data_IF_862944144114
#
_entry.id   IF_862944144114
#
_cell.length_a   1.000
_cell.length_b   1.000
_cell.length_c   1.000
_cell.angle_alpha   90.00
_cell.angle_beta   90.00
_cell.angle_gamma   90.00
#
_symmetry.space_group_name_H-M   'P 1'
#
loop_
_entity.id
_entity.type
_entity.pdbx_description
1 polymer ?
#
# COMPACT_ATOMS: atom_id res chain seq x y z
N UNK A 1 2.96 10.50 -0.49
CA UNK A 1 1.56 11.26 -0.41
C UNK A 1 1.16 11.72 1.19
N UNK A 2 1.04 12.99 1.45
CA UNK A 2 0.55 13.69 2.22
C UNK A 2 -1.01 13.56 2.63
N UNK A 3 -1.28 13.55 3.87
CA UNK A 3 -2.69 13.46 4.01
C UNK A 3 -3.03 13.74 5.36
N UNK A 4 -4.49 15.04 5.18
CA UNK A 4 -4.43 15.34 6.31
C UNK A 4 -5.34 14.91 7.42
N UNK A 5 -5.04 13.91 8.08
CA UNK A 5 -5.33 12.79 8.44
C UNK A 5 -4.63 12.93 9.79
N UNK A 6 -4.43 12.00 11.41
CA UNK A 6 -3.77 11.75 12.05
C UNK A 6 -3.18 10.16 11.58
N UNK A 7 -2.20 10.09 11.96
CA UNK A 7 -1.11 8.79 11.55
C UNK A 7 -2.03 7.25 12.28
N UNK A 8 -2.59 7.73 13.46
CA UNK A 8 -3.43 6.45 13.53
C UNK A 8 -4.82 6.45 12.83
N UNK A 9 -5.33 7.14 12.19
CA UNK A 9 -6.44 7.16 11.61
C UNK A 9 -6.26 6.96 10.37
N UNK A 10 -5.06 7.23 9.58
CA UNK A 10 -4.55 6.79 8.36
C UNK A 10 -4.07 4.73 8.44
N UNK A 11 -3.47 4.63 9.78
CA UNK A 11 -3.29 3.55 9.78
C UNK A 11 -4.27 2.26 9.76
N UNK A 12 -5.64 2.67 10.53
CA UNK A 12 -6.82 1.98 10.95
C UNK A 12 -7.19 1.80 9.43
N UNK A 13 -7.16 3.40 8.77
CA UNK A 13 -7.88 3.21 7.45
C UNK A 13 -7.30 2.25 6.25
N UNK A 14 -5.59 2.31 6.59
CA UNK A 14 -5.01 1.35 5.59
C UNK A 14 -5.59 0.04 5.49
N UNK A 15 -5.07 -0.74 6.64
CA UNK A 15 -5.53 -1.81 7.08
C UNK A 15 -7.05 -2.25 6.52
N UNK A 16 -8.46 -1.46 6.79
CA UNK A 16 -9.66 -1.18 6.10
C UNK A 16 -9.42 -1.26 4.52
N UNK A 17 -8.29 -0.56 4.00
CA UNK A 17 -8.44 -0.33 2.43
C UNK A 17 -7.60 -2.08 1.92
N UNK A 18 -6.88 -2.53 2.28
CA UNK A 18 -6.16 -3.78 2.29
C UNK A 18 -7.16 -4.73 2.32
N UNK A 19 -8.43 -4.95 3.40
CA UNK A 19 -9.28 -5.85 3.74
C UNK A 19 -9.95 -5.61 2.16
N UNK A 20 -10.39 -4.18 2.14
CA UNK A 20 -11.40 -3.93 1.12
C UNK A 20 -11.00 -4.41 -0.41
N UNK A 21 -9.56 -4.35 -0.94
CA UNK A 21 -8.93 -4.89 -2.28
C UNK A 21 -8.71 -6.33 -2.02
N UNK A 22 -9.01 -6.98 -0.90
CA UNK A 22 -8.42 -8.23 -0.57
C UNK A 22 -7.02 -8.59 -1.02
N UNK A 23 -6.36 -7.57 -0.50
CA UNK A 23 -5.10 -8.06 -0.51
C UNK A 23 -4.51 -8.75 0.58
N UNK A 24 -3.51 -9.80 0.26
CA UNK A 24 -2.87 -10.38 1.92
C UNK A 24 -2.03 -10.18 2.30
N UNK A 25 -2.17 -9.62 3.91
CA UNK A 25 -0.93 -8.82 4.20
C UNK A 25 -0.15 -10.33 4.73
N UNK A 26 1.34 -9.54 4.10
CA UNK A 26 2.54 -10.43 4.69
C UNK A 26 3.02 -10.59 5.91
N UNK A 27 2.98 -9.17 6.08
CA UNK A 27 4.14 -8.77 7.47
C UNK A 27 3.42 -7.28 7.77
N UNK A 28 3.36 -7.18 9.12
CA UNK A 28 3.11 -5.93 9.71
C UNK A 28 3.78 -5.66 11.06
N UNK A 29 4.05 -4.46 11.03
CA UNK A 29 5.12 -3.77 12.21
C UNK A 29 4.04 -2.47 12.93
N UNK A 30 3.51 -2.55 13.71
CA UNK A 30 2.56 -1.96 14.29
C UNK A 30 3.05 -0.69 14.67
N UNK A 31 4.44 -0.93 15.45
CA UNK A 31 5.40 -0.10 16.32
C UNK A 31 6.00 0.93 15.19
N UNK A 32 6.22 0.50 13.95
CA UNK A 32 6.71 1.78 13.25
C UNK A 32 5.93 1.47 11.52
N UNK A 33 4.80 1.50 12.58
CA UNK A 33 3.34 1.73 11.10
C UNK A 33 3.58 1.21 9.73
N UNK A 34 4.40 -0.03 9.50
CA UNK A 34 4.70 -0.46 8.05
C UNK A 34 4.52 -2.03 8.36
N UNK A 35 3.65 -1.54 6.65
CA UNK A 35 3.11 -3.12 5.84
C UNK A 35 3.29 -3.57 4.92
N UNK A 36 3.64 -4.99 4.97
CA UNK A 36 3.81 -5.30 3.42
C UNK A 36 2.71 -6.34 3.22
N UNK A 37 2.71 -5.54 2.16
CA UNK A 37 1.15 -6.17 1.19
C UNK A 37 1.47 -7.13 0.24
N UNK A 38 0.80 -7.96 0.01
CA UNK A 38 0.38 -8.45 -1.33
C UNK A 38 -0.61 -8.38 -2.23
N UNK A 39 -0.70 -8.10 -3.82
CA UNK A 39 -2.09 -7.71 -4.48
C UNK A 39 -2.46 -9.44 -4.59
N UNK A 40 -3.52 -9.50 -4.95
CA UNK A 40 -4.53 -10.29 -5.55
C UNK A 40 -3.69 -10.80 -6.88
N UNK A 41 -3.51 -11.93 -6.82
CA UNK A 41 -3.10 -12.90 -8.15
C UNK A 41 -3.94 -13.24 -9.19
N UNK A 42 -3.95 -12.88 -10.42
CA UNK A 42 -4.90 -12.91 -11.37
C UNK A 42 -4.48 -14.40 -12.03
N UNK A 43 -4.94 -15.41 -12.85
CA UNK A 43 -4.67 -16.66 -13.68
C UNK A 43 -3.40 -15.97 -14.32
N UNK A 44 -3.28 -14.51 -14.42
CA UNK A 44 -2.57 -14.25 -16.35
C UNK A 44 -1.39 -13.65 -15.44
N UNK A 45 -1.70 -13.27 -14.10
CA UNK A 45 -0.85 -12.45 -13.58
C UNK A 45 -0.10 -12.37 -12.29
N UNK A 46 1.29 -12.27 -11.81
CA UNK A 46 1.89 -12.88 -10.25
C UNK A 46 1.59 -11.60 -9.72
N UNK A 47 1.40 -11.74 -8.29
CA UNK A 47 0.83 -10.79 -7.37
C UNK A 47 2.22 -10.11 -6.96
N UNK A 48 1.94 -8.80 -6.55
CA UNK A 48 2.84 -7.89 -6.40
C UNK A 48 3.21 -7.48 -5.13
N UNK A 49 3.96 -7.05 -4.57
CA UNK A 49 4.30 -7.00 -2.87
C UNK A 49 4.50 -5.67 -3.04
N UNK A 50 3.70 -5.00 -2.34
CA UNK A 50 3.51 -3.54 -1.62
C UNK A 50 4.21 -3.37 -0.39
N UNK A 51 4.86 -2.22 -0.15
CA UNK A 51 5.60 -1.70 0.93
C UNK A 51 5.21 -0.58 0.99
N UNK A 52 4.23 -0.22 2.46
CA UNK A 52 3.61 0.56 2.71
C UNK A 52 3.86 1.12 3.90
N UNK A 53 4.66 2.30 4.20
CA UNK A 53 5.06 3.16 5.69
C UNK A 53 4.08 4.54 5.33
N UNK A 54 4.05 4.71 6.72
CA UNK A 54 3.37 5.49 7.47
C UNK A 54 3.95 6.03 8.21
N UNK A 55 4.29 7.43 8.06
CA UNK A 55 5.18 8.26 8.56
C UNK A 55 4.26 9.67 9.66
N UNK A 56 4.08 10.16 10.40
CA UNK A 56 3.45 11.09 11.40
C UNK A 56 4.19 12.20 10.69
N UNK A 57 4.03 13.75 10.34
CA UNK A 57 4.83 14.62 10.24
C UNK A 57 4.00 15.63 11.43
N UNK A 58 2.84 15.48 11.75
CA UNK A 58 2.08 16.16 13.09
C UNK A 58 1.28 15.35 13.57
N UNK A 59 0.33 16.16 13.86
CA UNK A 59 -0.65 15.58 14.86
C UNK A 59 -1.92 15.68 13.46
N UNK A 60 -1.70 16.48 12.61
CA UNK A 60 -2.95 16.52 11.65
C UNK A 60 -2.68 15.61 10.19
N UNK A 61 -1.34 15.42 10.18
CA UNK A 61 -0.97 15.37 8.42
C UNK A 61 0.10 13.84 8.60
N UNK A 62 -0.23 12.94 8.10
CA UNK A 62 0.37 11.99 7.99
C UNK A 62 0.88 11.62 6.31
N UNK A 63 2.33 11.10 6.16
CA UNK A 63 2.65 11.15 4.79
C UNK A 63 2.55 9.58 4.58
N UNK A 64 2.39 8.73 3.64
CA UNK A 64 2.27 7.51 3.51
C UNK A 64 3.03 7.37 1.99
N UNK A 65 3.82 6.46 2.39
CA UNK A 65 4.99 6.48 1.20
C UNK A 65 4.52 4.44 0.57
N UNK A 66 3.98 4.03 -0.68
CA UNK A 66 4.00 3.17 -0.94
C UNK A 66 5.43 2.50 -1.59
N UNK A 67 5.88 1.39 -1.60
CA UNK A 67 6.85 1.23 -3.06
C UNK A 67 6.67 -0.32 -3.00
N UNK A 68 6.69 -0.78 -4.45
CA UNK A 68 6.21 -1.87 -5.21
C UNK A 68 7.39 -2.45 -4.86
N UNK A 69 7.56 -4.28 -4.36
CA UNK A 69 8.92 -4.96 -4.19
C UNK A 69 8.38 -6.00 -5.27
N UNK A 70 9.30 -5.82 -6.47
CA UNK A 70 9.43 -7.19 -7.40
C UNK A 70 9.90 -8.17 -7.34
N UNK A 71 9.62 -9.92 -7.03
CA UNK A 71 10.62 -10.25 -6.63
C UNK A 71 11.66 -10.66 -7.86
N UNK A 72 12.65 -10.68 -7.72
CA UNK A 72 14.29 -11.07 -7.80
C UNK A 72 15.13 -10.92 -9.25
N UNK A 73 14.22 -10.90 -10.28
CA UNK A 73 15.18 -10.83 -11.47
C UNK A 73 15.35 -9.88 -11.99
N UNK A 74 16.29 -8.88 -12.42
CA UNK A 74 16.75 -7.43 -13.23
C UNK A 74 15.57 -7.18 -14.61
N UNK A 75 15.29 -8.60 -15.59
CA UNK A 75 14.34 -8.54 -16.40
C UNK A 75 13.35 -8.99 -15.99
N UNK A 76 12.82 -9.25 -15.19
CA UNK A 76 11.29 -9.44 -14.35
C UNK A 76 10.94 -7.83 -14.09
N UNK A 77 11.49 -6.99 -13.14
CA UNK A 77 11.28 -5.75 -12.99
C UNK A 77 10.85 -4.88 -13.77
N UNK A 78 11.84 -4.75 -15.09
CA UNK A 78 11.43 -3.83 -16.35
C UNK A 78 10.13 -4.66 -17.01
N UNK A 79 9.82 -5.54 -17.04
CA UNK A 79 8.36 -5.97 -17.78
C UNK A 79 7.14 -5.99 -16.39
N UNK A 80 7.49 -6.02 -15.39
CA UNK A 80 6.17 -5.69 -14.31
C UNK A 80 5.82 -3.86 -13.84
N UNK A 81 6.78 -3.34 -14.28
CA UNK A 81 6.90 -1.46 -14.09
C UNK A 81 5.57 -1.12 -14.64
N UNK A 82 4.73 -1.68 -15.08
CA UNK A 82 3.45 -1.27 -15.64
C UNK A 82 2.46 -1.47 -14.58
N UNK A 83 2.63 -2.53 -13.58
CA UNK A 83 1.41 -3.17 -12.83
C UNK A 83 1.98 -2.59 -11.42
N UNK A 84 3.02 -2.57 -11.10
CA UNK A 84 3.25 -1.87 -9.76
C UNK A 84 2.58 -0.28 -9.61
N UNK A 85 2.67 0.34 -10.70
CA UNK A 85 2.37 1.95 -10.66
C UNK A 85 0.64 1.63 -10.39
N UNK A 86 -0.17 0.80 -10.92
CA UNK A 86 -1.52 -0.06 -11.24
C UNK A 86 -2.24 0.28 -9.93
N UNK A 87 -1.02 -0.80 -9.02
CA UNK A 87 -1.64 -1.14 -7.89
C UNK A 87 -1.42 0.05 -6.94
N UNK A 88 -0.37 0.55 -7.08
CA UNK A 88 -0.12 1.71 -6.15
C UNK A 88 -1.36 2.67 -6.40
N UNK A 89 -1.36 3.00 -7.55
CA UNK A 89 -2.63 4.22 -7.75
C UNK A 89 -3.84 3.88 -7.20
N UNK A 90 -4.36 2.13 -7.44
CA UNK A 90 -5.48 1.78 -7.00
C UNK A 90 -5.38 1.22 -5.69
N UNK A 91 -4.42 1.31 -4.57
CA UNK A 91 -4.16 1.72 -3.38
C UNK A 91 -4.97 2.98 -2.66
N UNK A 92 -4.11 3.91 -3.66
CA UNK A 92 -4.53 5.34 -2.71
C UNK A 92 -5.84 5.88 -3.42
N UNK A 93 -6.44 5.70 -4.87
CA UNK A 93 -7.65 5.64 -4.88
C UNK A 93 -8.67 4.88 -3.82
N UNK A 94 -8.42 4.00 -2.93
CA UNK A 94 -9.11 3.49 -1.86
C UNK A 94 -8.97 3.90 -0.93
N UNK A 95 -7.53 3.76 -0.41
CA UNK A 95 -7.52 4.95 0.41
C UNK A 95 -8.42 6.62 0.82
N UNK A 96 -7.77 6.98 -0.28
CA UNK A 96 -8.97 8.25 -0.38
C UNK A 96 -10.24 8.13 -0.42
N UNK A 97 -11.17 7.27 -0.47
CA UNK A 97 -12.61 6.84 -0.70
C UNK A 97 -13.13 6.69 0.94
N UNK A 98 -11.78 5.86 1.45
CA UNK A 98 -12.33 4.96 2.96
C UNK A 98 -12.14 6.27 3.99
N UNK A 99 -11.48 7.25 3.18
CA UNK A 99 -10.96 8.67 4.12
C UNK A 99 -11.95 9.38 4.44
N UNK A 100 -12.42 9.70 3.13
CA UNK A 100 -13.92 10.68 2.89
C UNK A 100 -15.08 10.17 3.46
N UNK A 101 -15.09 8.70 4.27
CA UNK A 101 -16.41 8.40 4.21
C UNK A 101 -16.66 8.65 5.89
#
# INVERSE_FOLDING_TARGET
>A
MEIDHSSDKVWMTIQKVLKSLEWSVEQIDEAGHRVKAKTKAGPMSWGSVLLIDVVSINENITRVSVGAETPVTTITAIVDFGQGRRRIGQFFTELAKQLAS
#
